data_IF_455042866830
#
_entry.id   IF_455042866830
#
_cell.length_a   1.000
_cell.length_b   1.000
_cell.length_c   1.000
_cell.angle_alpha   90.00
_cell.angle_beta   90.00
_cell.angle_gamma   90.00
#
_symmetry.space_group_name_H-M   'P 1'
#
loop_
_entity.id
_entity.type
_entity.pdbx_description
1 polymer ?
#
# COMPACT_ATOMS: atom_id res chain seq x y z
N UNK A 1 6.05 -0.87 -5.16
CA UNK A 1 5.11 -2.17 -6.06
C UNK A 1 5.48 -2.34 -6.88
N UNK A 2 6.40 -1.91 -8.22
CA UNK A 2 6.97 -2.58 -9.69
C UNK A 2 8.11 -3.36 -8.97
N UNK A 3 9.32 -3.41 -8.30
CA UNK A 3 9.71 -4.18 -7.71
C UNK A 3 9.23 -5.28 -7.29
N UNK A 4 8.30 -5.50 -5.83
CA UNK A 4 7.84 -6.45 -5.68
C UNK A 4 7.02 -7.52 -6.59
N UNK A 5 6.52 -6.46 -7.45
CA UNK A 5 5.93 -7.65 -8.42
C UNK A 5 6.37 -8.48 -9.47
N UNK A 6 7.30 -7.70 -9.98
CA UNK A 6 8.51 -8.09 -10.85
C UNK A 6 9.53 -9.40 -10.27
N UNK A 7 10.15 -9.23 -8.87
CA UNK A 7 10.44 -9.85 -8.06
C UNK A 7 9.09 -11.45 -7.96
N UNK A 8 8.30 -11.03 -7.36
CA UNK A 8 7.36 -11.72 -7.28
C UNK A 8 6.71 -12.92 -8.12
N UNK A 9 7.32 -12.03 -9.27
CA UNK A 9 6.18 -12.99 -10.36
C UNK A 9 7.07 -13.70 -10.98
N UNK A 10 8.40 -13.24 -10.97
CA UNK A 10 10.15 -14.10 -11.22
C UNK A 10 9.63 -15.58 -10.55
N UNK A 11 10.22 -15.03 -9.44
CA UNK A 11 10.38 -16.48 -8.77
C UNK A 11 8.90 -17.13 -7.98
N UNK A 12 7.99 -16.31 -7.73
CA UNK A 12 6.59 -17.17 -6.97
C UNK A 12 5.73 -17.73 -8.04
N UNK A 13 5.74 -17.01 -9.84
CA UNK A 13 5.32 -17.84 -10.89
C UNK A 13 5.50 -18.19 -12.10
N UNK A 14 6.94 -17.62 -12.47
CA UNK A 14 7.65 -18.02 -13.48
C UNK A 14 8.55 -19.26 -13.19
N UNK A 15 8.98 -19.30 -12.09
CA UNK A 15 10.10 -20.16 -11.67
C UNK A 15 9.73 -20.92 -10.48
N UNK A 16 8.72 -21.10 -10.34
CA UNK A 16 8.63 -21.53 -8.84
C UNK A 16 8.47 -23.09 -8.82
N UNK A 17 9.06 -23.95 -9.64
CA UNK A 17 9.36 -25.34 -9.89
C UNK A 17 11.09 -25.18 -9.18
N UNK A 18 11.70 -24.37 -10.24
CA UNK A 18 12.85 -24.28 -9.58
C UNK A 18 13.72 -23.57 -7.97
N UNK A 19 12.49 -22.86 -7.51
CA UNK A 19 12.52 -22.37 -6.09
C UNK A 19 12.05 -22.62 -5.10
N UNK A 20 12.37 -23.77 -3.82
CA UNK A 20 11.21 -23.65 -2.52
C UNK A 20 10.86 -22.85 -2.35
N UNK A 21 9.87 -22.92 -1.15
CA UNK A 21 8.98 -21.72 -0.80
C UNK A 21 9.66 -20.65 -0.47
N UNK A 22 10.69 -20.71 0.29
CA UNK A 22 11.35 -19.50 1.24
C UNK A 22 11.97 -18.64 0.67
N UNK A 23 11.94 -18.79 -0.75
CA UNK A 23 12.54 -17.74 -2.17
C UNK A 23 11.25 -17.05 -2.36
N UNK A 24 9.95 -17.30 -1.87
CA UNK A 24 8.74 -16.27 -1.94
C UNK A 24 8.98 -14.88 -1.21
N UNK A 25 9.86 -14.92 0.39
CA UNK A 25 9.98 -13.90 0.91
C UNK A 25 10.83 -12.43 0.93
N UNK A 26 11.28 -12.55 -0.41
CA UNK A 26 11.65 -11.73 -0.88
C UNK A 26 10.83 -10.73 -1.51
N UNK A 27 9.99 -11.47 -2.17
CA UNK A 27 8.42 -10.58 -2.72
C UNK A 27 7.41 -10.30 -1.83
N UNK A 28 7.64 -10.89 -0.68
CA UNK A 28 6.97 -10.87 0.32
C UNK A 28 7.31 -9.64 1.23
N UNK A 29 8.34 -9.68 1.54
CA UNK A 29 9.22 -8.43 2.16
C UNK A 29 9.16 -7.05 1.07
N UNK A 30 9.14 -7.17 0.48
CA UNK A 30 9.63 -6.17 -0.72
C UNK A 30 8.10 -5.22 -0.70
N UNK A 31 6.76 -6.32 -1.21
CA UNK A 31 5.53 -5.99 -1.34
C UNK A 31 4.84 -4.93 0.25
N UNK A 32 5.52 -5.71 1.28
CA UNK A 32 5.06 -5.34 2.51
C UNK A 32 5.90 -3.49 2.86
N UNK A 33 7.23 -3.49 2.41
CA UNK A 33 8.30 -2.09 2.90
C UNK A 33 7.22 -1.21 1.64
N UNK A 34 6.55 -1.82 0.85
CA UNK A 34 5.76 -1.20 0.01
C UNK A 34 5.13 -0.56 0.32
N UNK A 35 4.14 -0.95 1.09
CA UNK A 35 2.85 -0.88 1.83
C UNK A 35 3.28 0.18 2.65
N UNK A 36 4.01 -0.09 3.97
CA UNK A 36 4.48 0.80 4.85
C UNK A 36 5.13 2.34 4.21
N UNK A 37 5.79 2.46 3.04
CA UNK A 37 5.87 3.64 2.49
C UNK A 37 4.96 4.61 1.64
N UNK A 38 3.67 3.52 1.28
CA UNK A 38 2.16 3.98 0.75
C UNK A 38 1.19 5.18 1.97
N UNK A 39 1.47 4.16 3.54
CA UNK A 39 0.97 4.18 4.67
C UNK A 39 1.88 5.87 4.68
N UNK A 40 2.90 5.73 5.17
CA UNK A 40 3.95 6.99 5.08
C UNK A 40 4.04 8.30 4.28
N UNK A 41 3.25 7.92 2.87
CA UNK A 41 3.24 8.89 1.98
C UNK A 41 2.31 9.48 2.45
N UNK A 42 0.58 9.25 2.92
CA UNK A 42 -0.54 9.54 3.61
C UNK A 42 -0.46 9.94 4.92
N UNK A 43 0.27 10.09 6.05
CA UNK A 43 0.51 10.37 7.00
C UNK A 43 1.25 11.81 6.71
N UNK A 44 1.67 11.90 5.58
CA UNK A 44 2.88 13.20 5.45
C UNK A 44 1.88 13.87 4.66
N UNK A 45 1.31 13.28 3.97
CA UNK A 45 0.54 14.28 3.10
C UNK A 45 -0.88 15.14 3.72
N UNK A 46 -0.96 14.40 4.97
CA UNK A 46 -2.19 14.80 5.65
C UNK A 46 -1.72 15.30 6.77
N UNK A 47 -0.42 15.62 6.80
CA UNK A 47 0.64 16.47 8.24
C UNK A 47 0.20 17.71 8.48
N UNK A 48 -0.12 18.71 7.35
CA UNK A 48 -0.82 20.14 7.83
C UNK A 48 -2.09 20.13 8.63
N UNK A 49 -3.03 19.18 8.36
CA UNK A 49 -4.36 19.17 9.25
C UNK A 49 -4.36 18.69 10.15
N UNK A 50 -3.07 17.76 10.74
CA UNK A 50 -3.15 16.79 11.79
C UNK A 50 -1.95 17.70 12.57
N UNK A 51 -2.40 17.74 14.09
CA UNK A 51 -1.18 17.84 15.25
C UNK A 51 -0.11 17.26 15.01
N UNK A 52 0.82 17.97 15.44
CA UNK A 52 2.54 17.17 14.98
C UNK A 52 2.42 15.74 16.08
N UNK A 53 2.09 16.21 17.31
CA UNK A 53 1.89 14.99 18.11
C UNK A 53 1.29 13.58 17.24
N UNK A 54 0.08 13.82 16.59
CA UNK A 54 -0.85 12.65 16.20
C UNK A 54 0.04 12.10 14.80
N UNK A 55 0.11 13.26 14.38
CA UNK A 55 1.64 12.68 13.01
C UNK A 55 2.93 11.84 13.02
N UNK A 56 3.30 12.38 14.48
CA UNK A 56 4.63 11.26 15.39
C UNK A 56 3.89 9.94 16.06
N UNK A 57 3.00 9.79 16.34
CA UNK A 57 2.31 9.00 16.79
C UNK A 57 1.78 7.62 15.52
N UNK A 58 1.33 8.43 14.70
CA UNK A 58 1.08 7.36 13.13
C UNK A 58 2.51 6.65 12.75
N UNK A 59 2.99 7.85 12.67
CA UNK A 59 4.43 7.16 12.09
C UNK A 59 5.33 6.07 13.10
N UNK A 60 5.25 6.44 14.24
CA UNK A 60 5.68 5.81 14.95
C UNK A 60 4.86 3.82 15.22
N UNK A 61 3.90 3.86 14.88
CA UNK A 61 2.74 3.09 15.06
C UNK A 61 2.92 2.48 13.68
N UNK A 62 3.00 2.77 12.72
CA UNK A 62 3.32 2.73 10.57
C UNK A 62 4.71 1.63 11.32
N UNK A 63 5.63 1.86 11.98
CA UNK A 63 7.25 1.55 11.68
C UNK A 63 6.86 -0.38 12.65
N UNK A 64 5.69 0.42 13.96
CA UNK A 64 5.96 -1.06 15.07
C UNK A 64 5.01 -1.79 14.14
N UNK A 65 3.93 -2.16 13.45
CA UNK A 65 2.58 -2.69 12.53
C UNK A 65 3.81 -3.60 11.78
N UNK A 66 4.39 -2.83 10.77
CA UNK A 66 5.19 -3.10 10.00
C UNK A 66 6.25 -4.20 10.19
N UNK A 67 6.72 -3.92 11.21
CA UNK A 67 7.81 -5.09 12.24
C UNK A 67 7.15 -6.15 12.86
N UNK A 68 6.08 -5.83 13.53
CA UNK A 68 5.43 -6.84 14.03
C UNK A 68 4.95 -8.01 12.64
N UNK A 69 4.22 -7.65 11.93
CA UNK A 69 3.53 -8.64 10.80
C UNK A 69 5.02 -9.08 9.91
N UNK A 70 6.18 -8.28 9.71
CA UNK A 70 7.57 -8.35 9.04
C UNK A 70 7.69 -9.83 10.25
N UNK A 71 7.88 -9.59 11.17
CA UNK A 71 8.41 -10.64 12.05
C UNK A 71 7.69 -11.94 11.88
N UNK A 72 6.42 -12.06 11.88
CA UNK A 72 5.61 -13.07 12.21
C UNK A 72 5.42 -13.58 10.35
N UNK A 73 5.51 -12.76 9.81
CA UNK A 73 6.00 -13.61 8.28
C UNK A 73 7.10 -14.11 8.24
N UNK A 74 8.31 -13.84 8.74
CA UNK A 74 9.42 -14.34 8.58
C UNK A 74 9.33 -16.11 9.38
N UNK A 75 9.01 -16.24 10.46
CA UNK A 75 9.05 -16.98 11.11
C UNK A 75 8.22 -18.77 10.84
N UNK A 76 7.00 -17.67 10.48
CA UNK A 76 5.92 -18.14 10.47
C UNK A 76 5.76 -18.84 9.02
N UNK A 77 6.08 -18.10 8.26
CA UNK A 77 5.85 -18.73 6.43
C UNK A 77 4.53 -18.22 6.10
N UNK A 78 3.79 -17.65 6.65
CA UNK A 78 2.37 -17.55 6.34
C UNK A 78 2.39 -16.48 5.55
N UNK A 79 1.76 -16.16 4.28
CA UNK A 79 1.02 -15.10 3.43
C UNK A 79 0.05 -14.31 3.96
N UNK A 80 -0.62 -15.18 4.97
CA UNK A 80 -2.11 -14.26 5.26
C UNK A 80 -1.54 -12.84 6.51
N UNK A 81 -0.14 -12.74 7.31
CA UNK A 81 -0.01 -11.32 7.70
C UNK A 81 0.87 -10.30 6.60
N UNK A 82 1.70 -11.32 5.50
CA UNK A 82 1.26 -9.76 4.34
C UNK A 82 0.02 -9.43 4.02
N UNK A 83 -0.99 -10.18 3.55
CA UNK A 83 -2.36 -9.58 3.21
C UNK A 83 -3.30 -8.65 4.30
N UNK A 84 -2.98 -9.40 5.46
CA UNK A 84 -3.11 -8.72 6.46
C UNK A 84 -2.77 -7.26 6.70
N UNK A 85 -1.47 -7.21 6.82
CA UNK A 85 -1.05 -5.63 6.98
C UNK A 85 -0.92 -4.85 5.24
N UNK A 86 -0.88 -5.97 4.25
CA UNK A 86 -1.60 -4.55 3.07
C UNK A 86 -2.92 -4.12 3.41
N UNK A 87 -4.26 -5.21 3.92
CA UNK A 87 -5.37 -4.66 4.20
C UNK A 87 -5.31 -3.41 5.30
N UNK A 88 -4.92 -3.67 6.16
CA UNK A 88 -4.46 -2.98 7.08
C UNK A 88 -4.33 -1.54 6.76
N UNK A 89 -3.15 -1.23 6.15
CA UNK A 89 -2.16 -0.26 5.24
C UNK A 89 -3.24 0.55 4.37
N UNK A 90 -3.68 -0.20 3.79
CA UNK A 90 -4.87 0.20 2.92
C UNK A 90 -5.65 0.62 3.02
N UNK A 91 -6.87 0.17 3.74
CA UNK A 91 -8.33 0.35 4.25
C UNK A 91 -8.10 1.03 5.59
N UNK A 92 -7.30 0.90 6.32
CA UNK A 92 -7.22 1.71 7.82
C UNK A 92 -7.00 3.00 7.75
N UNK A 93 -5.34 2.95 7.35
CA UNK A 93 -4.73 4.01 7.17
C UNK A 93 -4.52 5.09 6.05
N UNK A 94 -4.40 4.31 4.63
CA UNK A 94 -4.49 5.57 3.35
C UNK A 94 -5.64 5.85 3.27
N UNK A 95 -6.88 4.87 3.29
CA UNK A 95 -8.61 5.41 3.33
C UNK A 95 -9.09 6.24 4.13
N UNK A 96 -8.55 6.48 5.15
CA UNK A 96 -9.22 7.24 6.57
C UNK A 96 -8.57 8.64 6.13
N UNK A 97 -6.99 8.35 6.35
CA UNK A 97 -6.33 9.71 5.93
C UNK A 97 -6.35 10.62 4.70
N UNK A 98 -6.70 9.77 3.41
CA UNK A 98 -6.74 10.07 2.16
C UNK A 98 -8.53 10.75 1.96
N UNK A 99 -9.40 10.27 2.74
CA UNK A 99 -11.04 10.38 3.08
C UNK A 99 -10.92 11.83 3.67
N UNK A 100 -9.81 11.62 4.72
CA UNK A 100 -10.35 13.12 5.33
C UNK A 100 -9.70 14.17 4.63
N UNK A 101 -8.55 14.11 3.89
CA UNK A 101 -8.25 15.25 3.07
C UNK A 101 -8.88 15.46 1.97
N UNK A 102 -9.72 14.42 1.31
CA UNK A 102 -10.31 14.82 0.35
C UNK A 102 -11.76 15.31 0.30
N UNK A 103 -12.26 15.16 1.78
CA UNK A 103 -13.15 16.06 2.38
C UNK A 103 -12.89 17.20 2.45
N UNK A 104 -11.77 18.01 2.87
CA UNK A 104 -11.64 19.02 3.21
C UNK A 104 -11.12 19.99 2.43
N UNK A 105 -10.31 19.73 1.24
CA UNK A 105 -9.72 19.73 0.24
C UNK A 105 -10.21 20.04 -0.93
N UNK A 106 -10.62 18.82 -1.23
CA UNK A 106 -11.27 18.06 -3.03
C UNK A 106 -9.69 17.84 -3.49
N UNK A 107 -8.61 17.57 -2.30
CA UNK A 107 -7.85 17.37 -3.05
C UNK A 107 -7.36 16.07 -4.41
N UNK A 108 -7.13 16.73 -5.60
CA UNK A 108 -6.91 15.71 -6.68
C UNK A 108 -6.32 14.79 -6.36
N UNK A 109 -4.64 14.82 -5.32
CA UNK A 109 -3.76 13.65 -5.46
C UNK A 109 -4.63 12.64 -4.28
N UNK A 110 -5.58 13.21 -3.25
CA UNK A 110 -6.32 12.10 -2.18
C UNK A 110 -7.40 11.80 -3.22
N UNK A 111 -7.96 12.22 -4.38
CA UNK A 111 -8.75 11.25 -5.23
C UNK A 111 -8.25 10.14 -6.05
N UNK A 112 -6.45 10.08 -6.58
CA UNK A 112 -6.38 9.09 -7.29
C UNK A 112 -5.63 8.00 -6.42
N UNK A 113 -5.21 8.73 -4.93
CA UNK A 113 -4.89 7.96 -4.11
C UNK A 113 -6.17 6.94 -3.42
N UNK A 114 -7.47 7.22 -3.12
CA UNK A 114 -8.52 6.57 -3.01
C UNK A 114 -8.83 5.86 -3.99
N UNK A 115 -8.80 6.42 -5.43
CA UNK A 115 -8.93 5.43 -6.44
C UNK A 115 -8.09 4.15 -6.74
N UNK A 116 -7.13 4.13 -5.82
CA UNK A 116 -5.87 3.31 -5.86
C UNK A 116 -6.42 2.01 -5.11
N UNK A 117 -6.89 2.80 -3.97
CA UNK A 117 -6.96 1.70 -2.79
C UNK A 117 -8.55 0.81 -2.83
N UNK A 118 -9.75 1.40 -3.71
CA UNK A 118 -10.53 0.87 -4.64
C UNK A 118 -10.38 0.04 -5.16
N UNK A 119 -9.61 0.04 -6.38
CA UNK A 119 -9.32 -0.78 -7.04
C UNK A 119 -7.88 -2.31 -6.57
N UNK A 120 -6.92 -1.81 -5.90
CA UNK A 120 -6.73 -2.42 -4.57
C UNK A 120 -7.67 -4.07 -3.73
N UNK A 121 -8.83 -2.82 -3.52
CA UNK A 121 -10.47 -3.84 -2.81
C UNK A 121 -10.72 -4.63 -3.40
N UNK A 122 -11.15 -4.34 -4.83
CA UNK A 122 -11.29 -4.73 -5.60
C UNK A 122 -10.54 -6.11 -5.95
N UNK A 123 -8.79 -6.22 -6.42
CA UNK A 123 -8.14 -7.03 -6.42
C UNK A 123 -8.12 -8.32 -5.34
N UNK A 124 -8.50 -7.35 -3.73
CA UNK A 124 -8.20 -8.33 -2.94
C UNK A 124 -9.30 -9.38 -2.30
N UNK A 125 -10.81 -8.60 -3.58
CA UNK A 125 -11.87 -9.35 -2.99
C UNK A 125 -11.93 -10.74 -4.51
N UNK A 126 -11.51 -10.44 -5.53
CA UNK A 126 -11.27 -11.49 -6.51
C UNK A 126 -10.29 -12.22 -6.31
N UNK A 127 -9.20 -11.88 -5.05
CA UNK A 127 -8.01 -12.87 -4.87
C UNK A 127 -8.72 -14.37 -4.13
N UNK A 128 -9.41 -13.10 -2.43
CA UNK A 128 -10.23 -14.11 -0.98
C UNK A 128 -10.89 -14.89 -1.60
N UNK A 129 -11.84 -14.56 -2.74
CA UNK A 129 -12.81 -15.17 -2.72
C UNK A 129 -12.86 -16.30 -4.32
N UNK A 130 -11.67 -16.53 -4.30
CA UNK A 130 -11.55 -17.09 -5.47
C UNK A 130 -11.78 -16.96 -6.58
N UNK A 131 -12.17 -15.98 -7.15
CA UNK A 131 -13.70 -15.70 -8.18
C UNK A 131 -12.59 -15.39 -9.80
N UNK A 132 -12.49 -16.69 -10.22
CA UNK A 132 -12.03 -17.15 -11.59
C UNK A 132 -13.26 -16.36 -12.74
N UNK A 133 -12.88 -15.44 -13.51
CA UNK A 133 -13.60 -15.18 -14.39
C UNK A 133 -13.92 -16.13 -15.58
N UNK A 134 -12.99 -16.94 -15.80
CA UNK A 134 -12.48 -18.02 -16.98
C UNK A 134 -12.22 -18.95 -16.58
N UNK A 135 -11.95 -20.22 -17.37
CA UNK A 135 -10.63 -20.96 -17.35
C UNK A 135 -9.65 -20.68 -17.28
N UNK A 136 -9.01 -20.44 -18.04
CA UNK A 136 -7.94 -19.01 -18.95
C UNK A 136 -7.34 -17.97 -18.01
N UNK A 137 -8.72 -17.64 -17.13
CA UNK A 137 -8.13 -16.23 -16.33
C UNK A 137 -8.97 -16.51 -15.42
N UNK A 138 -7.77 -17.32 -14.81
CA UNK A 138 -8.15 -17.48 -13.14
C UNK A 138 -8.27 -16.31 -12.07
N UNK A 139 -8.46 -16.45 -10.98
CA UNK A 139 -8.74 -15.28 -9.53
C UNK A 139 -7.06 -14.30 -9.45
N UNK A 140 -6.01 -15.26 -9.82
CA UNK A 140 -4.89 -14.59 -9.53
C UNK A 140 -4.17 -14.07 -10.61
N UNK A 141 -4.74 -13.82 -11.63
CA UNK A 141 -4.57 -13.50 -13.20
C UNK A 141 -5.35 -12.12 -12.52
N UNK A 142 -6.85 -12.35 -12.71
CA UNK A 142 -7.53 -11.00 -12.32
C UNK A 142 -7.08 -9.97 -11.21
N UNK A 143 -7.07 -10.49 -10.32
CA UNK A 143 -6.00 -9.92 -9.04
C UNK A 143 -5.65 -9.25 -9.37
N UNK A 144 -4.26 -9.96 -10.07
CA UNK A 144 -2.98 -8.55 -10.14
C UNK A 144 -3.75 -7.65 -11.47
N UNK A 145 -4.42 -7.86 -12.47
CA UNK A 145 -4.75 -6.51 -13.07
C UNK A 145 -4.88 -5.47 -12.02
N UNK A 146 -6.22 -6.12 -11.38
CA UNK A 146 -6.80 -4.80 -10.54
C UNK A 146 -5.54 -4.36 -10.11
N UNK A 147 -4.63 -5.14 -9.16
CA UNK A 147 -3.18 -4.74 -8.17
C UNK A 147 -2.42 -3.69 -9.46
N UNK A 148 -2.09 -3.96 -10.78
CA UNK A 148 -0.91 -2.99 -11.61
C UNK A 148 -2.26 -1.42 -12.00
N UNK A 149 -3.56 -1.59 -11.76
CA UNK A 149 -4.42 -0.36 -12.48
C UNK A 149 -4.20 0.18 -11.20
N UNK A 150 -4.19 -0.10 -9.71
CA UNK A 150 -3.91 0.70 -8.41
C UNK A 150 -2.94 0.82 -8.03
N UNK A 151 -1.48 0.18 -8.80
CA UNK A 151 -0.47 0.52 -8.36
C UNK A 151 -0.50 1.84 -9.38
N UNK A 152 -0.86 1.86 -10.89
CA UNK A 152 -0.76 3.59 -11.75
C UNK A 152 -1.43 4.64 -11.33
N UNK A 153 -2.50 3.93 -10.64
CA UNK A 153 -3.22 5.26 -9.31
C UNK A 153 -2.31 5.65 -8.53
N UNK A 154 -2.00 5.00 -7.97
CA UNK A 154 -0.73 5.25 -6.67
C UNK A 154 0.11 5.93 -6.80
N UNK A 155 1.02 5.55 -8.06
CA UNK A 155 1.97 6.49 -8.98
C UNK A 155 1.48 7.92 -9.14
N UNK A 156 0.51 8.21 -9.99
CA UNK A 156 -0.48 9.16 -10.42
C UNK A 156 -0.48 10.26 -9.13
N UNK A 157 -1.36 9.64 -7.94
CA UNK A 157 -1.42 10.33 -7.07
C UNK A 157 -0.43 10.96 -6.47
N UNK A 158 0.67 10.08 -5.90
CA UNK A 158 1.94 10.29 -5.66
C UNK A 158 2.65 11.43 -6.07
N UNK A 159 2.72 11.53 -7.58
CA UNK A 159 2.64 12.58 -8.06
C UNK A 159 2.31 14.09 -7.74
N UNK A 160 0.96 13.84 -7.62
CA UNK A 160 0.45 15.30 -7.67
C UNK A 160 0.41 15.62 -6.07
N UNK A 161 0.95 14.86 -5.22
CA UNK A 161 1.05 15.33 -3.93
C UNK A 161 2.01 16.47 -3.82
N UNK A 162 1.60 17.80 -3.39
CA UNK A 162 2.38 18.91 -3.94
C UNK A 162 2.96 19.00 -2.62
N UNK A 163 4.45 19.19 -2.74
CA UNK A 163 5.54 19.10 -1.34
C UNK A 163 5.72 20.81 -0.95
N UNK A 164 5.62 21.42 -2.18
CA UNK A 164 5.96 22.44 -1.81
C UNK A 164 4.81 23.36 -0.40
N UNK A 165 4.04 22.84 -0.63
CA UNK A 165 2.40 23.02 0.54
C UNK A 165 3.31 22.96 2.14
N UNK A 166 3.99 22.31 1.73
CA UNK A 166 4.50 21.52 3.28
C UNK A 166 6.22 22.00 3.44
N UNK A 167 6.76 22.68 2.96
CA UNK A 167 7.79 23.11 3.09
C UNK A 167 7.54 24.55 3.48
N UNK A 168 6.50 25.25 3.40
CA UNK A 168 6.58 26.71 4.17
C UNK A 168 5.44 26.63 5.17
N UNK A 169 5.11 25.34 6.11
CA UNK A 169 4.67 25.06 7.39
C UNK A 169 6.04 25.39 8.01
N UNK A 170 6.68 25.11 8.02
CA UNK A 170 8.31 24.86 8.38
C UNK A 170 8.98 25.80 8.61
N UNK A 171 8.82 27.09 7.57
CA UNK A 171 9.45 28.13 7.93
C UNK A 171 8.52 28.98 8.48
N UNK A 172 8.77 29.14 9.74
CA UNK A 172 7.50 29.92 11.00
C UNK A 172 7.86 31.03 10.62
N UNK A 173 6.43 31.98 9.23
CA UNK A 173 6.93 33.21 9.65
C UNK A 173 4.91 33.74 10.70
N UNK A 174 5.84 33.90 11.68
CA UNK A 174 4.80 34.49 12.66
C UNK A 174 4.40 35.79 12.02
N UNK A 175 3.05 36.00 11.67
CA UNK A 175 2.23 37.13 11.97
C UNK A 175 1.88 37.60 12.47
#
# INVERSE_FOLDING_TARGET
MGLATFVGGIIGHAFLYAFNFYWKLPGWIISMISIMFIERAAIQHSRIWLKKSIVRFLKIINIIEFLTFLTLTIFSLNFFYVEFHSGYGLMFVVLSLETFLFVKTRNTASKYLLTAVGFAAIAALFFMNKISPHQWFNYIAASHIFMAIAATFFYIGAKKIDMSVVDHSSSGKKI
#
